data_IF_546027186452
#
_entry.id   IF_546027186452
#
_cell.length_a   1.000
_cell.length_b   1.000
_cell.length_c   1.000
_cell.angle_alpha   90.00
_cell.angle_beta   90.00
_cell.angle_gamma   90.00
#
_symmetry.space_group_name_H-M   'P 1'
#
loop_
_entity.id
_entity.type
_entity.pdbx_description
1 polymer ?
#
# COMPACT_ATOMS: atom_id res chain seq x y z
N UNK A 1 1.61 -4.42 3.64
CA UNK A 1 0.98 -5.06 3.37
C UNK A 1 -0.89 -4.99 3.73
N UNK A 2 -1.71 -5.13 2.61
CA UNK A 2 -3.05 -4.12 2.69
C UNK A 2 -3.97 -5.81 2.60
N UNK A 3 -4.76 -5.89 3.66
CA UNK A 3 -5.59 -6.59 3.41
C UNK A 3 -7.28 -6.31 2.84
N UNK A 4 -7.96 -7.68 2.24
CA UNK A 4 -9.09 -6.73 1.75
C UNK A 4 -10.20 -6.81 2.54
N UNK A 5 -10.95 -6.25 2.55
CA UNK A 5 -12.44 -5.29 3.38
C UNK A 5 -12.61 -6.62 4.35
N UNK A 6 -13.09 -8.28 3.48
CA UNK A 6 -13.44 -9.56 4.31
C UNK A 6 -12.70 -9.56 5.58
N UNK A 7 -11.41 -9.40 5.19
CA UNK A 7 -10.07 -10.26 6.28
C UNK A 7 -9.89 -9.30 7.07
N UNK A 8 -9.89 -8.08 6.73
CA UNK A 8 -10.05 -6.87 7.99
C UNK A 8 -10.92 -7.14 8.99
N UNK A 9 -12.32 -7.42 8.68
CA UNK A 9 -13.54 -7.89 9.02
C UNK A 9 -13.67 -9.07 9.93
N UNK A 10 -13.21 -10.20 9.16
CA UNK A 10 -12.68 -11.52 10.06
C UNK A 10 -11.57 -11.02 11.04
N UNK A 11 -10.61 -10.55 10.66
CA UNK A 11 -10.00 -9.79 12.05
C UNK A 11 -10.49 -8.77 13.10
N UNK A 12 -11.47 -8.10 12.94
CA UNK A 12 -12.80 -7.28 13.61
C UNK A 12 -13.28 -8.29 14.45
N UNK A 13 -13.65 -9.22 13.96
CA UNK A 13 -14.80 -10.34 14.50
C UNK A 13 -14.24 -11.04 15.78
N UNK A 14 -12.97 -11.54 15.48
CA UNK A 14 -11.69 -11.81 16.35
C UNK A 14 -11.56 -11.59 17.68
N UNK A 15 -11.81 -9.70 17.78
CA UNK A 15 -11.45 -9.16 18.88
C UNK A 15 -13.22 -8.50 19.28
N UNK A 16 -13.88 -9.26 18.78
CA UNK A 16 -15.40 -9.05 19.53
C UNK A 16 -15.47 -7.73 18.95
N UNK A 17 -15.39 -6.99 17.65
CA UNK A 17 -15.90 -5.85 16.88
C UNK A 17 -17.19 -6.28 16.30
N UNK A 18 -17.95 -4.82 16.25
CA UNK A 18 -19.27 -5.26 15.54
C UNK A 18 -19.43 -5.04 14.32
N UNK A 19 -19.40 -6.28 13.29
CA UNK A 19 -19.23 -6.15 11.76
C UNK A 19 -20.75 -6.85 11.23
N UNK A 20 -20.87 -6.95 10.72
CA UNK A 20 -21.89 -7.69 9.38
C UNK A 20 -21.54 -9.09 9.43
N UNK A 21 -22.20 -9.87 9.38
CA UNK A 21 -21.84 -11.28 9.12
C UNK A 21 -21.99 -11.18 7.35
N UNK A 22 -20.77 -11.84 6.66
CA UNK A 22 -20.73 -12.14 5.29
C UNK A 22 -19.35 -13.42 4.90
N UNK A 23 -19.69 -13.45 3.43
CA UNK A 23 -18.86 -14.53 2.83
C UNK A 23 -18.17 -13.86 2.12
N UNK A 24 -17.18 -13.95 1.95
CA UNK A 24 -16.29 -13.92 0.50
C UNK A 24 -16.24 -15.28 -0.38
N UNK A 25 -16.42 -14.80 -1.61
CA UNK A 25 -16.95 -15.70 -2.78
C UNK A 25 -16.11 -15.26 -3.92
N UNK A 26 -15.98 -16.94 -4.82
CA UNK A 26 -15.24 -16.43 -5.71
C UNK A 26 -15.90 -16.70 -7.26
N UNK A 27 -17.38 -17.35 -7.14
CA UNK A 27 -18.16 -17.35 -7.90
C UNK A 27 -20.02 -16.99 -7.61
N UNK A 28 -20.74 -16.35 -8.53
CA UNK A 28 -21.62 -16.42 -8.73
C UNK A 28 -22.63 -17.21 -8.17
N UNK A 29 -22.71 -18.51 -8.25
CA UNK A 29 -23.22 -20.19 -7.64
C UNK A 29 -23.04 -19.79 -6.26
N UNK A 30 -21.27 -19.86 -5.76
CA UNK A 30 -21.04 -19.03 -4.17
C UNK A 30 -21.72 -18.15 -3.57
N UNK A 31 -22.14 -16.73 -4.53
CA UNK A 31 -22.68 -16.01 -4.09
C UNK A 31 -24.19 -15.79 -3.80
N UNK A 32 -24.68 -16.39 -4.29
CA UNK A 32 -26.15 -16.88 -4.23
C UNK A 32 -26.06 -17.89 -2.90
N UNK A 33 -25.22 -18.64 -2.98
CA UNK A 33 -25.65 -19.52 -1.63
C UNK A 33 -25.44 -18.68 -0.46
N UNK A 34 -24.24 -18.12 -0.58
CA UNK A 34 -24.05 -16.90 0.53
C UNK A 34 -25.50 -16.25 1.03
N UNK A 35 -25.93 -15.56 0.09
CA UNK A 35 -27.57 -14.93 0.48
C UNK A 35 -28.64 -15.91 1.16
N UNK A 36 -28.20 -17.27 1.16
CA UNK A 36 -29.28 -18.65 1.75
C UNK A 36 -28.83 -18.37 3.19
N UNK A 37 -27.23 -17.93 3.81
CA UNK A 37 -26.52 -17.96 5.20
C UNK A 37 -26.66 -16.71 5.76
N UNK A 38 -27.00 -15.99 4.99
CA UNK A 38 -27.72 -14.55 5.73
C UNK A 38 -28.66 -13.96 6.13
N UNK A 39 -28.79 -13.47 7.23
CA UNK A 39 -30.56 -12.81 7.43
C UNK A 39 -30.87 -11.73 6.08
N UNK A 40 -31.84 -11.69 6.57
CA UNK A 40 -32.60 -10.38 5.79
C UNK A 40 -33.38 -10.73 4.49
N UNK A 41 -33.96 -10.07 3.87
CA UNK A 41 -34.24 -9.75 2.09
C UNK A 41 -33.48 -9.12 1.59
N UNK A 42 -32.18 -8.40 1.79
CA UNK A 42 -31.52 -7.32 1.86
C UNK A 42 -29.96 -7.70 1.47
N UNK A 43 -29.43 -7.44 0.82
CA UNK A 43 -27.80 -7.60 1.27
C UNK A 43 -27.15 -6.75 0.46
N UNK A 44 -25.57 -6.56 0.91
CA UNK A 44 -24.56 -5.65 -0.07
C UNK A 44 -23.88 -6.94 -0.26
N UNK A 45 -23.83 -6.15 -1.84
CA UNK A 45 -22.50 -7.22 -2.14
C UNK A 45 -21.37 -6.11 -2.86
N UNK A 46 -20.27 -6.37 -2.48
CA UNK A 46 -18.80 -5.84 -2.66
C UNK A 46 -17.23 -6.15 -3.65
N UNK A 47 -17.09 -5.67 -4.54
CA UNK A 47 -15.54 -5.98 -5.04
C UNK A 47 -14.61 -5.67 -4.14
N UNK A 48 -14.20 -7.13 -4.35
CA UNK A 48 -12.86 -7.13 -3.02
C UNK A 48 -11.52 -6.72 -4.02
N UNK A 49 -11.16 -5.52 -3.72
CA UNK A 49 -10.17 -4.80 -4.25
C UNK A 49 -9.34 -3.88 -3.25
N UNK A 50 -8.07 -3.80 -3.79
CA UNK A 50 -7.05 -2.63 -2.26
C UNK A 50 -6.94 -1.50 -2.93
N UNK A 51 -8.02 -0.94 -2.70
CA UNK A 51 -8.60 0.34 -3.28
C UNK A 51 -9.70 0.43 -2.53
N UNK A 52 -9.94 2.11 -2.34
CA UNK A 52 -11.12 2.98 -2.01
C UNK A 52 -11.62 3.61 -3.23
N UNK A 53 -12.96 3.95 -2.77
CA UNK A 53 -13.58 4.44 -3.91
C UNK A 53 -14.82 3.56 -4.67
N UNK A 54 -14.54 2.06 -3.83
CA UNK A 54 -15.11 1.07 -4.92
C UNK A 54 -16.81 1.33 -5.21
N UNK A 55 -17.57 2.40 -4.41
CA UNK A 55 -19.33 2.14 -4.63
C UNK A 55 -19.06 3.34 -5.26
N UNK A 56 -18.04 4.39 -5.55
CA UNK A 56 -18.06 5.17 -6.91
C UNK A 56 -18.44 4.51 -8.14
N UNK A 57 -16.90 3.53 -7.96
CA UNK A 57 -17.00 2.83 -9.09
C UNK A 57 -17.93 2.14 -9.46
N UNK A 58 -19.26 1.44 -8.97
CA UNK A 58 -20.02 0.72 -9.02
C UNK A 58 -19.86 -0.51 -8.40
N UNK A 59 -18.94 -0.66 -7.56
CA UNK A 59 -18.38 -2.10 -7.14
C UNK A 59 -18.87 -2.04 -5.53
N UNK A 60 -20.20 -1.37 -5.47
CA UNK A 60 -20.96 -1.78 -4.36
C UNK A 60 -22.19 -1.67 -4.66
N UNK A 61 -22.93 -2.19 -4.10
CA UNK A 61 -24.74 -2.86 -4.35
C UNK A 61 -25.51 -3.63 -3.67
N UNK A 62 -26.54 -2.46 -3.16
CA UNK A 62 -27.40 -3.77 -2.74
C UNK A 62 -28.31 -4.33 -3.39
N UNK A 63 -28.83 -5.51 -3.20
CA UNK A 63 -29.21 -6.64 -4.23
C UNK A 63 -30.26 -7.67 -3.48
N UNK A 64 -31.51 -7.59 -3.75
CA UNK A 64 -32.47 -8.41 -3.25
C UNK A 64 -33.08 -10.23 -3.66
N UNK A 65 -32.40 -9.80 -4.62
CA UNK A 65 -32.44 -11.14 -5.53
C UNK A 65 -31.12 -12.37 -6.37
N UNK A 66 -31.43 -13.31 -6.31
CA UNK A 66 -30.69 -13.87 -6.63
C UNK A 66 -30.04 -13.64 -8.56
N UNK A 67 -30.70 -12.91 -9.17
CA UNK A 67 -30.96 -12.83 -10.17
C UNK A 67 -30.02 -10.89 -10.44
N UNK A 68 -30.17 -10.48 -9.50
CA UNK A 68 -29.05 -9.37 -8.96
C UNK A 68 -27.54 -9.20 -8.58
N UNK A 69 -27.84 -10.97 -7.55
CA UNK A 69 -26.30 -11.46 -7.08
C UNK A 69 -25.53 -11.41 -8.43
N UNK A 70 -26.45 -12.91 -9.36
CA UNK A 70 -25.61 -13.10 -10.40
C UNK A 70 -24.66 -11.92 -11.35
N UNK A 71 -25.71 -11.03 -11.51
CA UNK A 71 -25.58 -9.92 -12.63
C UNK A 71 -24.27 -9.36 -12.25
N UNK A 72 -24.32 -9.14 -11.03
CA UNK A 72 -23.37 -8.17 -10.03
C UNK A 72 -21.99 -9.19 -10.34
N UNK A 73 -21.96 -10.30 -9.87
CA UNK A 73 -20.73 -11.15 -9.88
C UNK A 73 -19.97 -11.25 -11.28
N UNK A 74 -21.23 -11.79 -12.48
CA UNK A 74 -21.04 -11.46 -13.66
C UNK A 74 -20.55 -10.48 -14.23
N UNK A 75 -20.48 -9.19 -13.96
CA UNK A 75 -20.41 -8.29 -14.35
C UNK A 75 -18.64 -7.53 -13.73
N UNK A 76 -18.52 -8.17 -12.65
CA UNK A 76 -16.97 -7.66 -12.17
C UNK A 76 -16.32 -9.52 -11.61
N UNK A 77 -16.26 -10.35 -11.70
CA UNK A 77 -15.43 -11.53 -11.31
C UNK A 77 -14.39 -11.38 -12.72
N UNK A 78 -12.91 -11.52 -12.88
CA UNK A 78 -12.16 -11.51 -13.77
C UNK A 78 -12.18 -10.27 -14.75
N UNK A 79 -12.77 -9.29 -14.13
CA UNK A 79 -12.41 -8.10 -14.59
C UNK A 79 -11.27 -6.99 -13.86
N UNK A 80 -11.13 -5.65 -14.10
CA UNK A 80 -10.47 -4.98 -13.71
C UNK A 80 -11.39 -3.94 -12.84
N UNK A 81 -11.57 -3.44 -11.21
CA UNK A 81 -11.89 -2.55 -11.01
C UNK A 81 -10.84 -0.74 -10.87
N UNK A 82 -11.91 0.12 -12.01
CA UNK A 82 -10.92 1.20 -12.11
C UNK A 82 -11.88 2.22 -10.50
N UNK A 83 -11.11 3.02 -9.72
CA UNK A 83 -11.28 3.53 -8.63
C UNK A 83 -10.62 5.20 -8.97
N UNK A 84 -10.61 6.11 -8.19
CA UNK A 84 -10.07 7.36 -8.58
C UNK A 84 -8.66 7.16 -7.21
N UNK A 85 -8.87 6.11 -6.83
CA UNK A 85 -7.23 5.00 -6.27
C UNK A 85 -6.50 4.53 -6.91
N UNK A 86 -7.08 3.90 -7.99
CA UNK A 86 -5.96 2.94 -8.57
C UNK A 86 -5.44 4.05 -10.01
N UNK A 87 -4.31 3.71 -10.91
CA UNK A 87 -3.88 3.94 -12.27
C UNK A 87 -5.29 3.43 -13.12
N UNK A 88 -5.18 3.28 -14.22
CA UNK A 88 -6.13 3.49 -15.91
C UNK A 88 -6.00 1.89 -15.80
N UNK A 89 -5.44 1.09 -15.40
CA UNK A 89 -5.35 -0.64 -15.65
C UNK A 89 -6.31 -1.06 -14.78
N UNK A 90 -6.55 -0.60 -13.14
CA UNK A 90 -7.28 -0.67 -12.31
C UNK A 90 -6.78 -1.68 -11.28
N UNK A 91 -7.82 -2.38 -10.26
CA UNK A 91 -7.60 -3.42 -9.57
C UNK A 91 -8.27 -5.01 -9.88
N UNK A 92 -7.23 -5.94 -10.32
CA UNK A 92 -7.89 -7.03 -10.32
C UNK A 92 -8.75 -8.07 -10.00
N UNK A 93 -10.44 -7.99 -9.92
CA UNK A 93 -11.63 -8.85 -9.47
C UNK A 93 -11.61 -9.74 -9.27
N UNK A 94 -10.88 -10.72 -8.39
CA UNK A 94 -11.00 -12.38 -8.21
C UNK A 94 -12.31 -12.61 -6.66
N UNK A 95 -12.64 -11.63 -6.30
CA UNK A 95 -13.56 -12.38 -5.36
C UNK A 95 -14.43 -10.82 -4.91
N UNK A 96 -16.09 -11.18 -4.23
CA UNK A 96 -16.71 -10.58 -3.64
C UNK A 96 -17.51 -10.79 -2.56
N UNK A 97 -17.44 -10.49 -1.95
CA UNK A 97 -18.16 -10.42 -0.43
C UNK A 97 -19.60 -9.87 -0.36
N UNK A 98 -19.97 -10.81 -0.13
CA UNK A 98 -21.41 -10.85 0.21
C UNK A 98 -21.89 -10.89 1.80
N UNK A 99 -22.75 -9.79 2.55
CA UNK A 99 -22.65 -9.20 3.98
C UNK A 99 -24.06 -8.86 3.76
N UNK A 100 -24.96 -9.15 5.22
CA UNK A 100 -25.58 -8.47 5.89
C UNK A 100 -25.98 -7.01 5.56
N UNK A 101 -27.39 -6.89 5.18
CA UNK A 101 -27.18 -4.80 5.43
C UNK A 101 -27.06 -4.68 6.84
N UNK A 102 -26.78 -3.35 6.55
CA UNK A 102 -27.16 -2.59 8.38
C UNK A 102 -27.88 -1.72 7.89
N UNK A 103 -28.68 -1.66 8.88
CA UNK A 103 -30.29 -0.27 8.81
C UNK A 103 -29.21 1.08 9.35
N UNK A 104 -28.90 1.74 8.46
CA UNK A 104 -27.52 3.30 8.67
C UNK A 104 -28.48 4.26 8.81
N UNK A 105 -28.43 5.08 10.50
CA UNK A 105 -29.01 5.98 10.59
C UNK A 105 -28.15 7.39 10.73
N UNK A 106 -26.92 6.90 11.22
CA UNK A 106 -25.91 8.30 10.55
C UNK A 106 -24.07 7.44 10.53
N UNK A 107 -23.89 8.12 9.40
CA UNK A 107 -22.33 7.94 9.11
C UNK A 107 -21.06 8.75 10.30
N UNK A 108 -20.32 7.72 10.23
CA UNK A 108 -19.27 8.37 10.77
C UNK A 108 -17.75 8.18 10.49
N UNK A 109 -16.62 8.65 10.30
CA UNK A 109 -15.40 8.24 10.39
C UNK A 109 -14.46 7.64 11.84
N UNK A 110 -13.76 6.66 11.61
CA UNK A 110 -12.73 6.13 12.45
C UNK A 110 -11.35 6.10 12.02
N UNK A 111 -10.41 6.38 12.06
CA UNK A 111 -9.12 5.77 11.46
C UNK A 111 -7.83 6.35 12.58
N UNK A 112 -6.75 5.45 12.06
CA UNK A 112 -6.01 5.34 13.07
C UNK A 112 -4.78 5.04 11.79
N UNK A 113 -3.82 5.60 12.39
CA UNK A 113 -2.05 6.44 11.86
C UNK A 113 -1.26 6.06 13.07
N UNK A 114 -0.09 5.81 12.14
CA UNK A 114 1.18 5.95 12.94
C UNK A 114 2.09 7.63 13.02
N UNK A 115 1.58 8.38 13.47
CA UNK A 115 1.73 9.71 13.23
C UNK A 115 3.63 9.73 13.83
N UNK A 116 4.34 10.24 12.52
CA UNK A 116 5.86 10.11 13.09
C UNK A 116 6.41 10.97 13.58
N UNK A 117 5.76 12.20 13.95
CA UNK A 117 6.09 13.74 14.51
C UNK A 117 6.15 13.41 16.02
N UNK A 118 5.07 13.18 16.30
CA UNK A 118 4.71 12.44 17.65
C UNK A 118 5.55 11.37 18.44
N UNK A 119 5.51 10.63 17.40
CA UNK A 119 5.86 8.70 17.41
C UNK A 119 4.90 7.96 18.26
N UNK A 120 3.51 8.34 18.14
CA UNK A 120 2.25 7.78 18.84
C UNK A 120 1.44 7.19 17.46
N UNK A 121 -0.05 6.16 18.04
CA UNK A 121 -0.67 5.70 17.45
C UNK A 121 -1.57 6.78 17.55
N UNK A 122 -1.94 7.65 16.51
CA UNK A 122 -3.42 8.56 17.18
C UNK A 122 -4.43 8.31 15.74
N UNK A 123 -5.65 8.03 16.93
CA UNK A 123 -7.11 7.86 16.75
C UNK A 123 -7.27 9.33 15.96
N UNK A 124 -8.69 9.18 14.41
CA UNK A 124 -8.93 10.74 13.89
C UNK A 124 -10.06 9.93 14.20
N UNK A 125 -11.14 10.58 14.13
CA UNK A 125 -12.70 10.37 14.51
C UNK A 125 -13.54 11.69 13.68
N UNK A 126 -14.35 11.74 12.91
CA UNK A 126 -15.50 13.17 12.40
C UNK A 126 -16.85 12.68 12.09
N UNK A 127 -17.17 12.94 11.96
CA UNK A 127 -19.19 13.26 11.51
C UNK A 127 -19.37 12.84 9.83
N UNK A 128 -18.07 13.54 9.23
CA UNK A 128 -18.30 13.84 8.33
C UNK A 128 -17.87 11.81 7.62
N UNK A 129 -18.45 11.00 7.96
CA UNK A 129 -18.03 9.40 7.25
C UNK A 129 -18.74 9.46 5.84
N UNK A 130 -18.35 8.17 5.45
CA UNK A 130 -18.92 7.72 3.76
C UNK A 130 -18.19 9.04 2.49
N UNK A 131 -17.52 9.74 3.21
CA UNK A 131 -16.89 10.55 2.13
C UNK A 131 -15.39 10.19 2.09
N UNK A 132 -14.61 11.84 1.24
CA UNK A 132 -13.25 11.52 1.49
C UNK A 132 -12.83 12.49 2.22
N UNK A 133 -12.25 11.43 3.45
CA UNK A 133 -11.62 12.27 4.75
C UNK A 133 -10.73 13.05 4.15
N UNK A 134 -9.82 13.08 3.40
CA UNK A 134 -8.57 13.77 3.17
C UNK A 134 -9.23 15.31 2.97
N UNK A 135 -10.33 15.15 1.85
CA UNK A 135 -11.01 16.67 1.75
C UNK A 135 -11.36 17.49 3.22
N UNK A 136 -11.62 16.16 4.16
CA UNK A 136 -12.19 16.95 5.15
C UNK A 136 -10.43 18.06 5.94
N UNK A 137 -10.07 16.86 6.03
CA UNK A 137 -9.04 17.11 6.56
C UNK A 137 -8.26 18.65 6.14
N UNK A 138 -8.26 18.88 4.84
CA UNK A 138 -7.93 19.73 3.71
C UNK A 138 -8.78 20.92 4.25
N UNK A 139 -9.82 21.20 3.69
CA UNK A 139 -10.62 22.13 4.16
C UNK A 139 -11.84 22.31 5.24
N UNK A 140 -11.72 21.66 5.89
CA UNK A 140 -12.15 21.75 7.37
C UNK A 140 -11.67 20.96 8.56
N UNK A 141 -10.47 21.33 8.99
CA UNK A 141 -9.29 20.03 9.83
C UNK A 141 -9.91 20.56 11.17
N UNK A 142 -10.66 21.31 11.45
CA UNK A 142 -11.45 21.14 12.87
C UNK A 142 -12.21 20.33 13.26
N UNK A 143 -13.09 19.79 12.07
CA UNK A 143 -13.86 18.39 12.07
C UNK A 143 -13.00 17.09 12.04
N UNK A 144 -11.79 16.83 11.92
CA UNK A 144 -11.04 15.97 12.20
C UNK A 144 -10.93 15.97 13.61
N UNK A 145 -11.43 15.27 14.52
CA UNK A 145 -11.12 15.06 16.41
C UNK A 145 -9.97 14.13 16.21
N UNK A 146 -9.44 14.50 17.34
CA UNK A 146 -7.89 13.64 17.33
C UNK A 146 -7.69 12.68 18.83
N UNK A 147 -7.31 11.57 18.91
CA UNK A 147 -7.25 10.81 20.24
C UNK A 147 -5.35 10.59 20.07
N UNK A 148 -4.44 10.92 21.03
CA UNK A 148 -3.28 10.05 20.59
C UNK A 148 -2.80 9.26 21.77
N UNK A 149 -2.23 8.05 21.69
CA UNK A 149 -2.27 6.91 22.22
C UNK A 149 -0.90 6.86 23.03
N UNK A 150 -0.32 6.90 23.97
CA UNK A 150 0.40 6.50 25.00
C UNK A 150 0.91 5.30 24.88
N UNK A 151 2.43 4.87 24.07
CA UNK A 151 1.92 3.62 24.06
C UNK A 151 3.00 3.07 25.34
N UNK A 152 2.83 3.72 26.45
CA UNK A 152 3.48 2.99 27.74
C UNK A 152 2.37 2.57 28.80
N UNK A 153 0.62 3.47 28.02
CA UNK A 153 -0.34 3.61 29.26
C UNK A 153 -1.20 2.78 28.52
N UNK A 154 -1.04 3.10 27.10
CA UNK A 154 -2.23 1.82 25.68
C UNK A 154 -2.82 2.43 25.97
N UNK A 155 -4.42 2.43 25.24
CA UNK A 155 -5.58 3.19 24.95
C UNK A 155 -6.54 3.30 26.12
N UNK A 156 -7.23 4.62 26.61
CA UNK A 156 -7.73 4.63 28.06
C UNK A 156 -9.11 5.08 27.46
N UNK A 157 -10.39 4.36 28.32
CA UNK A 157 -11.31 4.28 27.90
C UNK A 157 -11.96 6.05 28.01
N UNK A 158 -11.30 6.60 28.99
CA UNK A 158 -12.10 8.05 28.77
C UNK A 158 -11.78 8.89 27.34
N UNK A 159 -10.76 8.31 26.70
CA UNK A 159 -10.17 8.97 25.55
C UNK A 159 -11.45 8.61 24.50
N UNK A 160 -11.77 7.49 24.06
CA UNK A 160 -12.93 7.14 23.67
C UNK A 160 -14.33 7.68 24.03
N UNK A 161 -14.63 7.62 25.24
CA UNK A 161 -16.01 8.73 25.75
C UNK A 161 -15.28 10.08 25.30
N UNK A 162 -14.78 10.93 25.50
CA UNK A 162 -14.24 12.37 24.79
C UNK A 162 -14.67 12.37 23.39
N UNK A 163 -14.40 11.53 22.88
CA UNK A 163 -14.38 11.41 21.35
C UNK A 163 -15.82 11.01 20.70
N UNK A 164 -16.26 10.20 21.66
CA UNK A 164 -18.01 9.84 21.46
C UNK A 164 -18.88 11.32 21.70
N UNK A 165 -18.62 11.66 22.45
CA UNK A 165 -19.03 13.45 22.90
C UNK A 165 -18.68 14.12 21.87
N UNK A 166 -17.80 14.52 21.60
CA UNK A 166 -17.64 14.92 20.36
C UNK A 166 -17.79 15.09 19.07
N UNK A 167 -18.23 13.43 18.84
CA UNK A 167 -18.98 13.28 17.57
C UNK A 167 -20.74 13.27 17.93
N UNK A 168 -21.36 13.75 19.10
CA UNK A 168 -22.55 13.98 19.51
C UNK A 168 -23.36 12.20 19.80
N UNK A 169 -22.43 11.40 20.00
CA UNK A 169 -22.68 10.05 20.63
C UNK A 169 -23.30 10.38 21.54
N UNK A 170 -24.82 9.74 22.19
CA UNK A 170 -25.24 9.57 23.43
C UNK A 170 -25.71 8.02 24.32
N UNK A 171 -26.21 8.01 25.18
CA UNK A 171 -26.52 6.93 25.92
C UNK A 171 -25.64 5.77 25.66
N UNK A 172 -26.01 4.78 25.62
CA UNK A 172 -25.21 3.29 24.95
C UNK A 172 -24.13 3.54 24.16
N UNK A 173 -24.38 4.34 22.73
CA UNK A 173 -23.77 5.10 22.11
C UNK A 173 -22.15 5.22 22.51
N UNK A 174 -22.33 5.96 23.65
CA UNK A 174 -20.85 6.50 24.15
C UNK A 174 -19.89 5.29 24.59
N UNK A 175 -20.51 4.60 25.33
CA UNK A 175 -19.70 3.25 25.85
C UNK A 175 -19.52 1.78 24.65
N UNK A 176 -20.01 2.12 23.79
CA UNK A 176 -19.96 1.09 22.61
C UNK A 176 -18.87 1.33 21.58
N UNK A 177 -18.93 3.07 21.71
CA UNK A 177 -17.79 3.26 20.64
C UNK A 177 -16.47 3.55 21.87
N UNK A 178 -16.35 4.13 22.41
CA UNK A 178 -15.24 3.96 23.51
C UNK A 178 -14.71 2.48 23.96
N UNK A 179 -15.89 1.35 23.57
CA UNK A 179 -15.28 -0.19 23.66
C UNK A 179 -14.33 -0.63 22.14
N UNK A 180 -15.28 0.43 21.07
CA UNK A 180 -14.58 -0.05 19.23
C UNK A 180 -13.25 0.35 19.55
N UNK A 181 -12.95 2.16 20.10
CA UNK A 181 -11.93 2.84 20.31
C UNK A 181 -10.76 1.62 21.02
N UNK A 182 -10.80 1.73 22.21
CA UNK A 182 -9.86 0.79 23.08
C UNK A 182 -9.86 -0.44 22.22
N UNK A 183 -10.25 -1.38 21.98
CA UNK A 183 -10.23 -3.13 21.07
C UNK A 183 -9.57 -2.64 19.90
N UNK A 184 -9.81 -1.37 18.75
CA UNK A 184 -9.00 -1.32 17.95
C UNK A 184 -7.83 -0.39 18.34
N UNK A 185 -7.53 0.23 19.24
CA UNK A 185 -6.17 1.00 19.70
C UNK A 185 -5.29 -0.08 19.98
N UNK A 186 -5.86 -1.82 20.66
CA UNK A 186 -5.50 -2.83 21.22
C UNK A 186 -4.93 -3.68 20.00
N UNK A 187 -5.79 -3.69 19.09
CA UNK A 187 -5.71 -4.25 17.61
C UNK A 187 -4.89 -4.09 17.31
N UNK A 188 -4.49 -2.44 16.92
CA UNK A 188 -3.65 -1.72 16.33
C UNK A 188 -2.34 -2.29 16.42
N UNK A 189 -1.42 -1.89 17.96
CA UNK A 189 -0.36 -2.35 18.45
C UNK A 189 0.07 -3.67 18.34
N UNK A 190 -1.10 -4.73 18.66
CA UNK A 190 -0.90 -6.01 18.49
C UNK A 190 -0.65 -6.82 17.50
N UNK A 191 -1.85 -6.46 16.60
CA UNK A 191 -1.19 -6.74 15.01
C UNK A 191 0.18 -6.49 14.12
N UNK A 192 0.36 -5.47 14.88
CA UNK A 192 1.69 -4.42 13.74
C UNK A 192 0.82 -3.44 12.59
N UNK A 193 -0.18 -2.83 12.89
CA UNK A 193 -0.52 -2.31 12.01
C UNK A 193 -0.62 -1.00 11.77
N UNK A 194 -0.22 -0.12 10.55
CA UNK A 194 0.58 0.72 9.76
C UNK A 194 -0.59 1.77 9.53
N UNK A 195 -2.18 1.53 9.25
CA UNK A 195 -3.28 2.13 8.80
C UNK A 195 -4.23 1.39 9.33
N UNK A 196 -5.91 1.91 9.76
CA UNK A 196 -6.78 1.48 9.96
C UNK A 196 -7.96 2.03 9.80
N UNK A 197 -8.70 2.33 9.30
CA UNK A 197 -9.56 3.01 8.68
C UNK A 197 -11.21 2.46 8.26
N UNK A 198 -11.74 2.69 9.53
CA UNK A 198 -13.62 2.79 8.91
C UNK A 198 -14.50 3.22 8.34
N UNK A 199 -14.69 3.68 7.49
CA UNK A 199 -15.19 4.45 6.44
C UNK A 199 -16.10 4.01 5.29
N UNK A 200 -17.98 4.12 6.23
CA UNK A 200 -17.71 4.57 7.68
C UNK A 200 -17.98 3.56 8.39
N UNK A 201 -17.93 4.54 9.69
CA UNK A 201 -18.53 3.59 10.90
C UNK A 201 -19.74 4.15 11.39
N UNK A 202 -20.71 3.13 11.78
CA UNK A 202 -22.15 3.74 11.61
C UNK A 202 -22.89 3.93 12.68
N UNK A 203 -23.88 4.65 13.49
CA UNK A 203 -24.95 4.34 14.06
C UNK A 203 -25.99 3.50 13.21
N UNK A 204 -26.33 2.36 13.88
CA UNK A 204 -27.57 2.18 13.03
C UNK A 204 -28.91 2.37 13.39
N UNK A 205 -30.24 2.22 13.26
CA UNK A 205 -31.76 2.83 13.75
C UNK A 205 -31.87 2.59 14.65
N UNK A 206 -31.20 1.01 15.03
CA UNK A 206 -31.43 0.22 16.55
C UNK A 206 -30.46 1.30 17.55
N UNK A 207 -29.72 2.32 17.36
CA UNK A 207 -28.67 3.21 17.83
C UNK A 207 -27.10 2.13 18.28
N UNK A 208 -27.09 1.25 17.79
CA UNK A 208 -26.18 0.91 18.04
C UNK A 208 -25.17 1.20 17.25
N UNK A 209 -23.79 0.91 17.56
CA UNK A 209 -22.17 1.32 16.68
C UNK A 209 -21.93 0.35 16.11
N UNK A 210 -21.53 0.39 14.45
CA UNK A 210 -21.48 -0.75 13.77
C UNK A 210 -20.09 -0.72 12.76
N UNK A 211 -18.73 -1.43 12.63
CA UNK A 211 -18.08 -1.35 11.56
C UNK A 211 -18.40 -1.48 10.06
N UNK A 212 -18.81 -0.86 9.45
CA UNK A 212 -19.53 -1.29 8.35
C UNK A 212 -18.71 -1.11 6.80
N UNK A 213 -17.36 -0.73 6.79
CA UNK A 213 -16.33 -1.00 6.06
C UNK A 213 -15.13 -1.36 7.28
N UNK A 214 -13.89 -1.91 6.61
CA UNK A 214 -12.78 -1.45 6.92
C UNK A 214 -11.67 -1.86 6.06
N UNK A 215 -10.85 -0.95 5.98
CA UNK A 215 -9.27 -0.75 5.54
C UNK A 215 -8.33 -0.98 6.40
N UNK A 216 -7.25 -2.21 6.01
CA UNK A 216 -6.24 -2.47 6.92
C UNK A 216 -5.16 -2.48 6.64
N UNK A 217 -3.98 -1.87 6.72
CA UNK A 217 -2.65 -2.33 6.54
C UNK A 217 -1.98 -2.49 7.66
N UNK A 218 -0.67 -3.57 7.33
CA UNK A 218 -0.02 -4.04 8.48
C UNK A 218 1.52 -3.75 8.07
N UNK A 219 2.22 -3.52 9.00
CA UNK A 219 3.57 -2.93 8.51
C UNK A 219 4.33 -4.46 8.27
N UNK A 220 4.76 -4.11 7.09
CA UNK A 220 5.81 -5.36 6.17
C UNK A 220 6.54 -5.89 6.94
N UNK A 221 7.49 -5.20 7.43
CA UNK A 221 8.63 -5.56 8.54
C UNK A 221 8.06 -6.70 9.73
N UNK A 222 7.00 -6.73 10.12
CA UNK A 222 6.42 -7.39 11.19
C UNK A 222 5.62 -8.26 10.61
N UNK A 223 6.04 -8.78 9.62
CA UNK A 223 4.85 -9.84 9.01
C UNK A 223 5.78 -11.26 9.54
N UNK A 224 7.28 -11.43 10.00
CA UNK A 224 7.71 -12.71 10.12
C UNK A 224 6.75 -13.00 11.92
N UNK A 225 6.61 -12.04 12.38
CA UNK A 225 5.74 -12.56 13.80
C UNK A 225 4.53 -12.71 13.56
N UNK A 226 3.49 -12.23 12.18
CA UNK A 226 2.19 -12.19 12.20
C UNK A 226 2.06 -13.40 10.93
N UNK A 227 1.79 -14.28 11.33
CA UNK A 227 2.16 -15.40 10.36
C UNK A 227 0.93 -15.97 9.66
N UNK A 228 -0.60 -15.33 11.01
CA UNK A 228 -1.86 -15.35 10.27
C UNK A 228 -2.11 -14.42 9.32
N UNK A 229 -1.37 -13.75 9.68
CA UNK A 229 -2.12 -12.46 8.75
C UNK A 229 -1.27 -12.43 7.38
N UNK A 230 0.23 -12.97 7.59
CA UNK A 230 0.97 -12.90 6.27
C UNK A 230 0.07 -14.16 5.02
N UNK A 231 -0.44 -14.95 5.75
CA UNK A 231 -1.19 -15.86 4.83
C UNK A 231 -2.48 -15.35 4.16
N UNK A 232 -2.66 -14.44 4.78
CA UNK A 232 -3.93 -13.29 3.76
C UNK A 232 -3.50 -12.47 2.84
N UNK A 233 -1.98 -12.50 2.55
CA UNK A 233 -1.16 -11.38 1.21
C UNK A 233 -1.88 -12.04 -0.16
N UNK A 234 -2.32 -11.20 -0.82
CA UNK A 234 -2.92 -11.04 -1.93
C UNK A 234 -1.79 -10.46 -3.15
N UNK A 235 -0.86 -11.45 -3.87
CA UNK A 235 -0.07 -10.42 -4.54
C UNK A 235 -0.60 -10.01 -5.51
N UNK A 236 -1.63 -10.72 -5.95
CA UNK A 236 -2.73 -10.27 -7.40
C UNK A 236 -3.02 -8.69 -7.31
N UNK A 237 -3.03 -8.15 -5.82
CA UNK A 237 -3.21 -6.87 -6.05
C UNK A 237 -2.07 -6.31 -5.42
N UNK A 238 -0.47 -6.40 -5.76
CA UNK A 238 0.32 -5.69 -5.40
C UNK A 238 0.95 -5.88 -6.93
N UNK A 239 2.58 -4.24 -7.11
CA UNK A 239 3.06 -4.31 -8.14
C UNK A 239 3.47 -5.67 -8.31
N UNK A 240 3.53 -6.01 -9.84
CA UNK A 240 4.43 -7.79 -9.86
C UNK A 240 5.94 -7.23 -9.55
N UNK A 241 6.32 -5.98 -10.07
CA UNK A 241 7.59 -5.77 -9.90
C UNK A 241 8.49 -5.57 -8.24
N UNK A 242 7.25 -5.15 -7.82
CA UNK A 242 7.25 -5.68 -5.79
C UNK A 242 7.47 -6.65 -5.50
N UNK A 243 6.04 -7.20 -6.12
CA UNK A 243 6.29 -8.89 -5.90
C UNK A 243 7.64 -9.51 -6.25
N UNK A 244 8.36 -9.17 -7.36
CA UNK A 244 9.43 -9.70 -7.94
C UNK A 244 10.60 -9.64 -7.10
N UNK A 245 10.92 -8.02 -6.98
CA UNK A 245 12.29 -7.73 -6.20
C UNK A 245 11.85 -8.58 -4.65
N UNK A 246 10.49 -8.78 -4.02
CA UNK A 246 10.98 -9.10 -2.58
C UNK A 246 11.59 -11.03 -2.44
N UNK A 247 11.34 -11.61 -3.43
CA UNK A 247 11.79 -12.62 -3.82
C UNK A 247 13.47 -12.59 -4.15
N UNK A 248 13.90 -11.64 -4.27
CA UNK A 248 15.43 -11.56 -3.94
C UNK A 248 15.90 -10.73 -2.93
N UNK A 249 15.09 -10.72 -1.74
CA UNK A 249 15.17 -9.83 -0.72
C UNK A 249 15.59 -8.15 -1.39
N UNK A 250 15.20 -7.59 -1.97
CA UNK A 250 15.58 -6.38 -2.49
C UNK A 250 14.12 -5.55 -2.22
N UNK A 251 14.64 -4.06 -1.37
CA UNK A 251 13.66 -3.13 -1.57
C UNK A 251 13.35 -2.14 -2.66
N UNK A 252 11.97 -2.75 -3.32
CA UNK A 252 11.71 -1.92 -4.23
C UNK A 252 10.32 -1.21 -4.22
N UNK A 253 10.60 0.21 -4.61
CA UNK A 253 9.00 0.90 -4.96
C UNK A 253 8.88 0.92 -6.49
N UNK A 254 7.59 0.81 -6.86
CA UNK A 254 7.15 1.30 -7.92
C UNK A 254 7.05 2.74 -7.99
N UNK A 255 7.18 3.90 -9.10
CA UNK A 255 7.04 4.83 -9.19
C UNK A 255 6.64 5.18 -10.66
N UNK A 256 6.34 6.25 -11.44
CA UNK A 256 5.21 6.57 -12.50
C UNK A 256 6.44 7.46 -12.98
N UNK A 257 7.87 7.60 -12.79
CA UNK A 257 9.40 8.52 -13.73
C UNK A 257 9.39 8.18 -14.77
N UNK A 258 10.47 7.96 -15.64
CA UNK A 258 11.29 7.39 -16.43
C UNK A 258 12.85 7.41 -16.58
N UNK A 259 12.93 7.53 -15.22
CA UNK A 259 14.60 7.15 -14.99
C UNK A 259 14.45 5.56 -13.79
N UNK A 260 14.82 5.09 -14.08
CA UNK A 260 15.17 3.65 -13.54
C UNK A 260 16.54 4.02 -12.58
N UNK A 261 16.16 3.74 -10.95
CA UNK A 261 17.41 3.89 -10.11
C UNK A 261 17.51 2.76 -9.48
N UNK A 262 19.05 2.54 -9.17
CA UNK A 262 19.94 1.72 -8.15
C UNK A 262 20.89 1.95 -7.19
N UNK A 263 20.43 1.73 -6.07
CA UNK A 263 21.46 2.03 -5.08
C UNK A 263 21.52 1.48 -3.95
N UNK A 264 22.67 1.87 -3.43
CA UNK A 264 22.75 0.79 -1.97
C UNK A 264 22.60 1.95 -1.09
N UNK A 265 22.21 1.37 0.07
CA UNK A 265 21.13 1.97 1.06
C UNK A 265 20.46 3.12 0.50
N UNK A 266 19.05 3.02 1.38
CA UNK A 266 17.95 3.61 1.39
C UNK A 266 17.94 4.91 1.58
N UNK A 267 19.08 5.70 2.20
CA UNK A 267 19.26 7.08 2.52
C UNK A 267 20.05 7.60 0.82
N UNK A 268 20.85 6.70 0.43
CA UNK A 268 21.65 7.11 -0.67
C UNK A 268 20.66 7.16 -1.73
N UNK A 269 19.55 6.07 -2.33
CA UNK A 269 18.65 6.09 -2.54
C UNK A 269 17.42 7.28 -2.99
N UNK A 270 17.10 8.03 -1.86
CA UNK A 270 16.71 8.97 -1.67
C UNK A 270 17.34 10.38 -2.24
N UNK A 271 18.06 10.51 -1.71
CA UNK A 271 19.11 11.03 -1.71
C UNK A 271 19.43 11.51 -3.38
N UNK A 272 19.52 10.21 -4.18
CA UNK A 272 19.48 9.98 -5.72
C UNK A 272 18.31 10.30 -6.36
N UNK A 273 17.28 10.28 -5.85
CA UNK A 273 16.06 10.91 -6.24
C UNK A 273 15.76 11.71 -5.77
N UNK A 274 15.91 12.56 -5.55
CA UNK A 274 16.49 14.21 -4.97
C UNK A 274 16.36 14.60 -5.92
N UNK A 275 17.97 14.34 -6.57
CA UNK A 275 18.66 15.05 -7.27
C UNK A 275 18.78 14.83 -8.45
N UNK A 276 17.42 13.44 -8.95
CA UNK A 276 16.77 13.37 -10.35
C UNK A 276 15.60 14.30 -10.34
N UNK A 277 15.00 14.40 -8.97
CA UNK A 277 14.03 15.84 -9.26
C UNK A 277 14.72 17.04 -9.96
N UNK A 278 15.39 17.16 -9.24
CA UNK A 278 16.15 18.58 -8.87
C UNK A 278 16.28 19.20 -10.47
N UNK A 279 17.32 17.96 -11.09
CA UNK A 279 17.32 18.54 -12.28
C UNK A 279 16.44 17.94 -13.61
N UNK A 280 14.96 17.69 -13.01
CA UNK A 280 13.90 17.86 -13.65
C UNK A 280 13.65 16.22 -14.32
N UNK A 281 14.22 15.45 -13.94
CA UNK A 281 14.12 14.08 -13.97
C UNK A 281 12.79 13.09 -13.25
N UNK A 282 12.68 12.09 -13.50
CA UNK A 282 11.31 11.57 -12.62
C UNK A 282 11.61 10.04 -12.44
N UNK A 283 11.93 9.60 -11.30
CA UNK A 283 12.45 8.57 -10.93
C UNK A 283 11.29 7.80 -11.28
N UNK A 284 11.45 6.65 -11.77
CA UNK A 284 10.80 5.61 -12.21
C UNK A 284 10.45 4.46 -10.87
N UNK A 285 11.67 4.27 -10.20
CA UNK A 285 11.22 3.29 -8.81
C UNK A 285 11.93 3.93 -7.64
N UNK A 286 12.32 3.47 -6.54
CA UNK A 286 13.28 3.24 -5.55
C UNK A 286 13.44 1.79 -5.42
N UNK A 287 14.57 1.80 -5.37
CA UNK A 287 15.36 0.47 -4.97
C UNK A 287 16.92 0.69 -4.42
N UNK A 288 17.08 -0.10 -3.35
CA UNK A 288 17.78 -0.70 -2.48
C UNK A 288 18.35 -1.88 -2.20
N UNK A 289 19.61 -2.22 -3.18
CA UNK A 289 20.11 -3.67 -3.26
C UNK A 289 20.50 -3.57 -1.81
N UNK A 290 20.70 -3.09 -0.55
CA UNK A 290 21.68 -3.36 0.39
C UNK A 290 22.29 -3.45 0.35
N UNK A 291 23.72 -3.48 1.97
CA UNK A 291 24.92 -3.68 2.15
C UNK A 291 25.50 -4.68 1.79
N UNK A 292 24.92 -6.13 1.05
CA UNK A 292 25.35 -7.33 1.29
C UNK A 292 25.00 -8.06 -0.31
N UNK A 293 24.71 -7.15 -1.22
CA UNK A 293 23.87 -7.56 -2.53
C UNK A 293 25.36 -8.17 -3.19
N UNK A 294 25.18 -9.11 -3.88
CA UNK A 294 25.48 -10.36 -4.86
C UNK A 294 25.48 -9.74 -5.95
N UNK A 295 26.62 -10.70 -7.22
CA UNK A 295 26.14 -10.09 -8.48
C UNK A 295 24.65 -11.14 -9.33
N UNK A 296 24.31 -11.88 -8.47
CA UNK A 296 23.00 -12.46 -8.69
C UNK A 296 21.82 -11.51 -8.58
N UNK A 297 21.82 -10.71 -6.81
CA UNK A 297 20.94 -9.97 -6.32
C UNK A 297 20.94 -8.45 -7.11
N UNK A 298 22.37 -8.06 -7.74
CA UNK A 298 22.15 -6.91 -8.76
C UNK A 298 21.82 -7.11 -10.24
N UNK A 299 22.20 -8.37 -10.96
CA UNK A 299 21.47 -8.88 -12.07
C UNK A 299 19.92 -8.25 -11.60
N UNK A 300 19.42 -9.53 -11.04
CA UNK A 300 17.66 -9.33 -10.77
C UNK A 300 17.04 -7.95 -10.83
N UNK A 301 17.87 -7.00 -9.95
CA UNK A 301 17.39 -5.89 -9.48
C UNK A 301 17.47 -5.41 -10.93
N UNK A 302 18.56 -5.21 -11.39
CA UNK A 302 18.33 -4.31 -12.96
C UNK A 302 17.55 -5.20 -14.17
N UNK A 303 17.09 -6.29 -13.73
CA UNK A 303 16.22 -6.73 -14.73
C UNK A 303 15.19 -6.37 -14.57
N UNK A 304 14.56 -6.48 -13.09
CA UNK A 304 13.35 -5.57 -12.38
C UNK A 304 12.60 -4.10 -12.92
N UNK A 305 13.94 -3.59 -12.77
CA UNK A 305 14.17 -1.79 -13.72
C UNK A 305 14.00 -1.89 -14.90
N UNK A 306 14.31 -3.08 -15.55
CA UNK A 306 14.23 -2.94 -17.15
C UNK A 306 13.16 -3.68 -17.73
N UNK A 307 12.11 -4.16 -16.87
CA UNK A 307 11.01 -4.68 -17.38
C UNK A 307 9.56 -3.65 -17.33
N UNK A 308 10.12 -2.43 -16.93
CA UNK A 308 9.16 -1.27 -16.68
C UNK A 308 9.42 -0.47 -18.00
N UNK A 309 8.30 -0.59 -18.78
CA UNK A 309 8.06 0.13 -20.38
C UNK A 309 8.70 1.31 -20.39
N UNK A 310 8.30 2.44 -19.32
CA UNK A 310 8.65 3.64 -18.96
C UNK A 310 9.75 4.35 -19.36
N UNK A 311 10.76 3.36 -18.65
CA UNK A 311 12.26 3.39 -18.23
C UNK A 311 13.08 3.76 -19.44
N UNK A 312 13.15 4.81 -19.41
CA UNK A 312 13.84 5.64 -20.67
C UNK A 312 15.88 5.49 -20.83
N UNK A 313 16.41 5.62 -19.16
CA UNK A 313 17.74 5.27 -18.77
C UNK A 313 17.53 5.00 -17.40
N UNK A 314 18.66 4.61 -17.16
CA UNK A 314 19.17 3.94 -15.65
C UNK A 314 20.42 4.49 -15.11
N UNK A 315 19.81 5.01 -13.45
CA UNK A 315 20.82 5.45 -12.89
C UNK A 315 21.70 4.15 -11.71
N UNK A 316 22.95 4.32 -11.57
CA UNK A 316 22.74 3.11 -10.74
C UNK A 316 24.67 4.43 -10.16
N UNK A 317 24.02 4.23 -8.79
CA UNK A 317 25.03 4.76 -7.48
C UNK A 317 24.99 4.39 -6.49
N UNK A 318 26.31 3.23 -6.69
CA UNK A 318 26.89 2.98 -5.36
C UNK A 318 27.95 3.15 -5.14
N UNK A 319 27.82 3.40 -3.41
CA UNK A 319 28.93 4.02 -2.25
C UNK A 319 29.25 2.73 -2.09
N UNK A 320 30.40 2.14 -2.54
CA UNK A 320 31.23 0.94 -1.54
C UNK A 320 32.09 1.04 -0.31
N UNK A 321 30.63 0.72 0.84
CA UNK A 321 31.01 0.65 1.91
C UNK A 321 31.91 -0.59 2.23
N UNK A 322 30.64 -1.51 2.61
CA UNK A 322 30.48 -3.68 2.86
C UNK A 322 30.99 -3.86 1.53
N UNK A 323 29.45 -3.38 0.54
CA UNK A 323 29.52 -3.56 -0.53
C UNK A 323 30.56 -3.59 -1.70
N UNK A 324 31.37 -3.97 -2.43
CA UNK A 324 32.88 -3.54 -3.30
C UNK A 324 31.97 -3.19 -4.77
N UNK A 325 32.50 -2.41 -5.11
CA UNK A 325 32.27 -1.53 -6.70
C UNK A 325 32.38 -2.48 -8.05
N UNK A 326 33.48 -3.55 -7.69
CA UNK A 326 33.98 -4.05 -8.92
C UNK A 326 32.93 -5.74 -9.07
N UNK A 327 32.09 -6.14 -7.81
CA UNK A 327 31.03 -7.01 -7.70
C UNK A 327 30.15 -6.67 -8.53
N UNK A 328 29.48 -5.43 -8.17
CA UNK A 328 28.42 -4.58 -8.71
C UNK A 328 28.47 -4.54 -9.91
N UNK A 329 29.93 -3.97 -10.37
CA UNK A 329 30.12 -4.08 -11.86
C UNK A 329 29.74 -4.94 -13.08
N UNK A 330 30.35 -6.18 -12.18
CA UNK A 330 30.23 -7.37 -12.73
C UNK A 330 28.78 -7.83 -12.59
N UNK A 331 27.93 -7.93 -11.65
CA UNK A 331 26.99 -7.54 -12.10
C UNK A 331 26.06 -7.15 -12.93
N UNK A 332 26.74 -5.88 -13.45
CA UNK A 332 25.44 -5.18 -14.24
C UNK A 332 25.73 -5.65 -15.46
N UNK A 333 27.34 -5.83 -15.64
CA UNK A 333 27.91 -6.38 -17.34
C UNK A 333 27.35 -7.68 -17.54
N UNK A 334 26.79 -8.74 -16.40
CA UNK A 334 26.30 -10.07 -16.53
C UNK A 334 24.80 -9.39 -17.32
N UNK A 335 23.70 -8.44 -16.08
CA UNK A 335 22.73 -8.21 -16.39
C UNK A 335 22.31 -7.61 -18.06
N UNK A 336 23.63 -6.55 -18.02
CA UNK A 336 23.38 -5.83 -19.38
C UNK A 336 23.69 -6.89 -21.07
N UNK A 337 24.29 -7.65 -20.63
CA UNK A 337 24.96 -8.70 -21.62
C UNK A 337 23.38 -9.64 -21.48
N UNK A 338 22.69 -10.19 -20.53
CA UNK A 338 22.04 -11.24 -20.43
C UNK A 338 20.79 -10.72 -21.02
N UNK A 339 20.47 -9.39 -20.93
CA UNK A 339 18.92 -8.98 -21.34
C UNK A 339 19.08 -7.82 -22.51
N UNK A 340 20.09 -7.22 -22.85
CA UNK A 340 20.41 -6.97 -24.07
C UNK A 340 19.73 -5.35 -24.08
N UNK A 341 20.39 -5.31 -23.31
CA UNK A 341 19.71 -3.58 -22.76
C UNK A 341 19.74 -2.52 -23.81
N UNK A 342 18.73 -1.37 -24.11
CA UNK A 342 18.14 -0.51 -24.98
C UNK A 342 18.32 0.97 -24.71
N UNK A 343 18.71 0.83 -23.98
CA UNK A 343 18.45 1.98 -22.67
C UNK A 343 20.12 2.25 -22.21
N UNK A 344 20.27 3.95 -22.50
CA UNK A 344 21.48 4.24 -21.71
C UNK A 344 21.20 3.98 -20.04
N UNK A 345 22.50 3.81 -19.53
CA UNK A 345 23.28 3.21 -18.46
C UNK A 345 24.22 4.32 -17.53
N UNK A 346 23.64 4.76 -16.88
CA UNK A 346 24.90 5.99 -16.34
C UNK A 346 24.87 5.38 -14.59
N UNK A 347 26.58 5.15 -14.78
CA UNK A 347 27.04 4.91 -13.76
C UNK A 347 27.40 5.56 -12.58
N UNK A 348 27.15 5.62 -11.38
CA UNK A 348 28.14 6.40 -10.65
C UNK A 348 29.12 5.52 -9.34
N UNK A 349 30.42 5.34 -9.25
CA UNK A 349 31.11 4.43 -8.21
C UNK A 349 32.11 4.85 -7.00
N UNK A 350 31.52 5.12 -6.06
CA UNK A 350 32.39 5.73 -5.09
C UNK A 350 32.26 4.39 -3.50
N UNK A 351 34.02 5.21 -3.07
CA UNK A 351 34.35 4.10 -2.30
C UNK A 351 35.40 2.73 -2.59
N UNK A 352 34.99 1.63 -1.86
CA UNK A 352 35.84 0.64 -2.41
C UNK A 352 35.74 -0.22 -2.94
N UNK A 353 36.88 -0.84 -4.00
CA UNK A 353 36.86 -1.07 -5.31
C UNK A 353 36.41 0.03 -6.33
N UNK A 354 35.94 1.15 -6.15
CA UNK A 354 35.71 2.17 -7.25
C UNK A 354 36.18 2.28 -8.10
N UNK A 355 37.58 2.51 -8.58
CA UNK A 355 38.13 2.66 -9.50
C UNK A 355 38.62 1.27 -10.27
N UNK A 356 38.35 -0.04 -9.98
CA UNK A 356 38.06 -1.68 -10.50
C UNK A 356 37.29 -1.19 -11.10
N UNK A 357 36.52 -1.04 -10.58
CA UNK A 357 34.60 -1.18 -10.56
C UNK A 357 34.22 -0.36 -11.96
N UNK A 358 34.90 1.25 -12.29
CA UNK A 358 34.65 1.48 -13.75
C UNK A 358 36.03 1.16 -14.53
N UNK A 359 36.86 0.61 -14.06
CA UNK A 359 37.58 -0.24 -15.21
C UNK A 359 36.97 -1.28 -15.66
N UNK A 360 36.24 -1.91 -14.86
CA UNK A 360 35.90 -3.50 -15.11
C UNK A 360 34.61 -2.78 -16.21
N UNK A 361 33.70 -1.77 -16.20
CA UNK A 361 32.77 -1.47 -16.74
C UNK A 361 33.05 -0.70 -18.58
N UNK A 362 34.41 -0.24 -18.52
CA UNK A 362 35.44 0.58 -19.58
C UNK A 362 35.62 -1.04 -20.57
N UNK A 363 36.07 -1.70 -20.11
CA UNK A 363 36.54 -3.19 -20.28
C UNK A 363 35.38 -4.21 -20.89
N UNK A 364 34.11 -4.06 -20.39
CA UNK A 364 32.80 -4.54 -20.90
C UNK A 364 32.75 -4.40 -22.26
N UNK A 365 33.11 -3.49 -22.84
CA UNK A 365 31.85 -3.22 -24.27
C UNK A 365 30.97 -2.61 -24.21
N UNK A 366 29.93 -2.63 -23.21
CA UNK A 366 29.20 -2.28 -22.89
C UNK A 366 28.99 -0.57 -23.06
N UNK A 367 27.42 -0.04 -23.47
CA UNK A 367 27.44 1.12 -23.49
C UNK A 367 26.84 2.02 -22.06
N UNK A 368 28.03 2.19 -21.38
CA UNK A 368 27.88 2.67 -20.10
C UNK A 368 28.67 4.02 -19.96
N UNK A 369 27.93 4.98 -19.35
CA UNK A 369 28.47 6.76 -18.94
C UNK A 369 28.87 6.58 -17.51
N UNK A 370 29.90 6.59 -17.34
CA UNK A 370 30.56 7.01 -16.02
C UNK A 370 30.79 8.15 -15.76
N UNK A 371 29.86 8.57 -13.99
CA UNK A 371 30.14 9.42 -13.77
C UNK A 371 30.69 10.04 -12.63
N UNK A 372 31.03 11.02 -12.86
CA UNK A 372 32.22 11.51 -11.87
C UNK A 372 31.98 11.91 -10.11
N UNK A 373 30.58 12.52 -10.16
CA UNK A 373 30.15 13.05 -8.96
C UNK A 373 28.30 12.13 -8.86
N UNK A 374 27.75 12.59 -8.11
CA UNK A 374 26.60 12.57 -7.97
C UNK A 374 25.57 13.26 -8.35
N UNK A 375 25.93 14.36 -8.64
CA UNK A 375 24.99 15.74 -9.57
C UNK A 375 25.39 15.16 -11.00
N UNK A 376 26.53 15.00 -11.25
CA UNK A 376 26.71 14.25 -12.85
C UNK A 376 25.96 13.30 -13.12
N UNK A 377 25.98 12.52 -12.59
CA UNK A 377 25.19 11.14 -12.56
C UNK A 377 24.10 11.80 -12.91
N UNK A 378 23.18 12.45 -11.81
CA UNK A 378 21.96 13.07 -12.07
C UNK A 378 21.77 13.79 -13.30
N UNK A 379 22.05 14.46 -13.39
CA UNK A 379 22.57 15.04 -14.83
C UNK A 379 22.34 14.44 -16.03
N UNK A 380 23.42 13.40 -16.22
CA UNK A 380 23.31 12.24 -17.17
C UNK A 380 22.25 11.91 -17.53
N UNK A 381 21.82 11.15 -16.19
CA UNK A 381 20.61 10.22 -16.19
C UNK A 381 19.40 11.20 -17.32
N UNK A 382 19.31 12.64 -16.64
CA UNK A 382 18.23 12.94 -17.17
C UNK A 382 18.53 13.31 -18.74
N UNK A 383 19.25 13.97 -19.27
CA UNK A 383 19.88 13.83 -20.45
C UNK A 383 19.92 13.14 -21.51
N UNK A 384 20.13 12.00 -20.45
CA UNK A 384 19.97 10.54 -21.93
C UNK A 384 18.12 9.91 -21.39
N UNK A 385 17.38 10.26 -20.29
CA UNK A 385 16.15 9.66 -20.67
C UNK A 385 15.60 10.55 -21.78
N UNK A 386 16.05 12.06 -22.53
CA UNK A 386 15.39 12.57 -23.02
C UNK A 386 14.47 14.05 -22.81
N UNK A 387 14.74 14.31 -21.28
CA UNK A 387 13.99 15.01 -20.61
C UNK A 387 14.54 16.28 -21.48
N UNK A 388 13.68 17.47 -21.96
CA UNK A 388 14.04 18.49 -22.30
C UNK A 388 14.66 19.80 -21.26
N UNK A 389 15.54 20.86 -21.68
CA UNK A 389 16.06 21.76 -19.89
C UNK A 389 14.89 22.49 -20.01
#
# INVERSE_FOLDING_TARGET
MNLHEYQAKQVFAQYGLPVSKGFAVDTADEAVAATKELDGDIWVIKVQVHAGGRGKAGGVKLVSTEAEVREFCDKFIGTNLVTFQTDANGQPVSKIYVEECADIERELYLGAVIDRSSQRVVFMASTEGGGEIEKVAEETPEKILKAVIDPALGPQAYQGRDLAFQLGLAGKQINQFATVFTTLARMFVEKDLSLLEINPLVVTKDGDIHCLDAKVSIDSNALYRQKELQAMRDPSQEDDRENEASEYDLNYVALEGSIGCMVNGAGLAMGTMDLVKLHGGEPANFLDVGGTATKETVSEAFKIILSDGNVKAVLINIFGGIVQCDIIAHGIIGAVKEVGVKVPVVVRFEGNNADLGVEALAQSGVNIIAATSLTDAAQQAVRAAGVPR
#
